data_IF_282151680600
#
_entry.id   IF_282151680600
#
_cell.length_a   1.000
_cell.length_b   1.000
_cell.length_c   1.000
_cell.angle_alpha   90.00
_cell.angle_beta   90.00
_cell.angle_gamma   90.00
#
_symmetry.space_group_name_H-M   'P 1'
#
loop_
_entity.id
_entity.type
_entity.pdbx_description
1 polymer ?
#
# COMPACT_ATOMS: atom_id res chain seq x y z
N UNK A 1 -7.66 -5.69 -7.03
CA UNK A 1 -8.02 -5.22 -5.50
C UNK A 1 -7.93 -6.82 -4.80
N UNK A 2 -7.40 -6.49 -3.53
CA UNK A 2 -6.94 -8.00 -2.39
C UNK A 2 -8.34 -7.56 -1.19
N UNK A 3 -9.19 -8.22 -1.88
CA UNK A 3 -10.76 -8.74 -0.76
C UNK A 3 -9.95 -9.42 0.95
N UNK A 4 -10.08 -9.54 2.00
CA UNK A 4 -10.18 -10.17 3.16
C UNK A 4 -11.51 -10.34 4.29
N UNK A 5 -11.61 -11.43 4.26
CA UNK A 5 -12.64 -11.82 5.04
C UNK A 5 -12.07 -12.48 6.27
N UNK A 6 -12.19 -11.80 7.56
CA UNK A 6 -12.21 -12.44 8.73
C UNK A 6 -13.08 -13.78 9.05
N UNK A 7 -12.70 -14.72 9.08
CA UNK A 7 -12.69 -16.13 9.54
C UNK A 7 -14.05 -16.03 10.23
N UNK A 8 -13.71 -15.06 11.56
CA UNK A 8 -14.82 -14.96 12.61
C UNK A 8 -15.93 -14.15 12.30
N UNK A 9 -15.61 -13.78 11.02
CA UNK A 9 -17.11 -12.38 10.70
C UNK A 9 -17.85 -13.42 9.79
N UNK A 10 -17.94 -14.81 9.63
CA UNK A 10 -18.68 -15.49 8.82
C UNK A 10 -19.61 -16.34 9.52
N UNK A 11 -20.79 -16.05 9.22
CA UNK A 11 -22.25 -16.48 9.81
C UNK A 11 -22.56 -17.94 8.73
N UNK A 12 -22.25 -18.34 7.36
CA UNK A 12 -22.29 -19.52 7.01
C UNK A 12 -21.78 -19.42 5.41
N UNK A 13 -21.58 -20.41 4.92
CA UNK A 13 -20.67 -20.84 3.77
C UNK A 13 -21.34 -21.63 3.11
N UNK A 14 -21.88 -21.55 2.26
CA UNK A 14 -22.64 -22.52 1.30
C UNK A 14 -22.15 -22.24 -0.06
N UNK A 15 -22.22 -23.51 -0.80
CA UNK A 15 -21.90 -23.73 -2.42
C UNK A 15 -22.34 -24.27 -3.37
N UNK A 16 -22.60 -24.05 -4.23
CA UNK A 16 -23.38 -24.41 -5.51
C UNK A 16 -22.29 -24.46 -7.16
N UNK A 17 -22.17 -25.49 -7.91
CA UNK A 17 -21.66 -25.40 -8.93
C UNK A 17 -22.87 -24.80 -9.94
N UNK A 18 -22.36 -23.70 -10.67
CA UNK A 18 -23.39 -22.79 -11.47
C UNK A 18 -23.11 -22.58 -13.23
N UNK A 19 -23.59 -23.25 -14.27
CA UNK A 19 -23.27 -23.56 -15.31
C UNK A 19 -24.35 -21.87 -16.40
N UNK A 20 -25.34 -21.61 -15.03
CA UNK A 20 -25.82 -20.14 -15.83
C UNK A 20 -25.55 -19.60 -14.71
N UNK A 21 -23.75 -18.08 -15.85
CA UNK A 21 -23.58 -17.17 -14.83
C UNK A 21 -23.72 -16.14 -15.10
N UNK A 22 -23.58 -15.05 -14.58
CA UNK A 22 -23.97 -13.58 -15.12
C UNK A 22 -23.23 -12.89 -15.83
N UNK A 23 -23.65 -12.32 -17.04
CA UNK A 23 -22.86 -11.94 -18.24
C UNK A 23 -21.79 -11.32 -17.96
N UNK A 24 -21.41 -10.59 -16.88
CA UNK A 24 -19.71 -10.34 -16.75
C UNK A 24 -18.83 -11.25 -16.46
N UNK A 25 -19.69 -12.97 -15.60
CA UNK A 25 -18.55 -13.52 -15.97
C UNK A 25 -18.24 -14.88 -16.68
N UNK A 26 -19.51 -15.07 -17.45
CA UNK A 26 -19.51 -15.78 -18.64
C UNK A 26 -18.17 -15.98 -19.47
N UNK A 27 -17.92 -14.54 -20.37
CA UNK A 27 -16.66 -14.73 -20.72
C UNK A 27 -15.01 -15.21 -20.25
N UNK A 28 -15.08 -14.93 -18.67
CA UNK A 28 -14.34 -15.64 -18.08
C UNK A 28 -13.83 -16.70 -17.60
N UNK A 29 -14.80 -17.59 -17.51
CA UNK A 29 -15.21 -18.76 -16.41
C UNK A 29 -16.32 -19.52 -17.07
N UNK A 30 -16.59 -20.79 -17.84
CA UNK A 30 -17.19 -21.28 -18.29
C UNK A 30 -18.14 -21.76 -17.85
N UNK A 31 -17.78 -22.28 -16.38
CA UNK A 31 -18.46 -23.00 -15.44
C UNK A 31 -17.82 -22.56 -14.30
N UNK A 32 -18.37 -22.20 -13.16
CA UNK A 32 -17.92 -22.24 -11.82
C UNK A 32 -18.76 -22.37 -10.43
N UNK A 33 -18.22 -22.61 -9.48
CA UNK A 33 -18.39 -23.17 -8.51
C UNK A 33 -18.27 -21.72 -7.31
N UNK A 34 -19.94 -21.12 -7.53
CA UNK A 34 -20.34 -19.97 -6.34
C UNK A 34 -20.23 -20.69 -5.03
N UNK A 35 -19.49 -19.41 -4.25
CA UNK A 35 -19.57 -19.73 -3.09
C UNK A 35 -20.36 -18.36 -1.97
N UNK A 36 -21.30 -19.12 -1.55
CA UNK A 36 -22.08 -17.55 -1.49
C UNK A 36 -21.92 -17.51 0.37
N UNK A 37 -21.36 -16.66 1.10
CA UNK A 37 -20.96 -16.56 2.08
C UNK A 37 -21.99 -15.22 2.78
N UNK A 38 -21.78 -15.46 4.43
CA UNK A 38 -23.16 -14.80 4.63
C UNK A 38 -22.12 -13.83 5.97
N UNK A 39 -22.10 -12.57 6.46
CA UNK A 39 -21.43 -12.06 7.37
C UNK A 39 -21.94 -11.70 8.43
N UNK A 40 -21.39 -11.57 9.74
CA UNK A 40 -22.14 -10.86 10.90
C UNK A 40 -22.29 -9.32 10.53
N UNK A 41 -21.35 -8.45 9.97
CA UNK A 41 -20.65 -7.24 10.01
C UNK A 41 -20.54 -6.82 8.64
N UNK A 42 -21.24 -5.80 8.04
CA UNK A 42 -20.88 -5.28 7.02
C UNK A 42 -19.74 -5.22 6.36
N UNK A 43 -19.32 -4.96 5.41
CA UNK A 43 -17.53 -4.65 4.76
C UNK A 43 -17.28 -3.66 5.31
N UNK A 44 -15.89 -3.79 6.37
CA UNK A 44 -15.25 -2.35 6.33
C UNK A 44 -14.33 -2.21 5.49
N UNK A 45 -13.96 -0.86 5.59
CA UNK A 45 -13.25 -0.06 4.30
C UNK A 45 -11.75 -0.07 4.75
N UNK A 46 -10.41 -0.19 3.77
CA UNK A 46 -9.45 -0.04 4.73
C UNK A 46 -8.60 1.33 3.65
N UNK A 47 -8.39 2.41 4.26
CA UNK A 47 -7.49 3.72 3.60
C UNK A 47 -5.95 3.50 4.28
N UNK A 48 -5.23 4.29 3.50
CA UNK A 48 -4.00 4.71 3.75
C UNK A 48 -3.83 5.73 4.81
N UNK A 49 -3.55 5.39 6.38
CA UNK A 49 -3.19 6.04 7.36
C UNK A 49 -3.30 7.89 7.06
N UNK A 50 -2.58 8.28 6.01
CA UNK A 50 -2.48 9.52 5.32
C UNK A 50 -3.21 10.38 4.82
N UNK A 51 -4.44 9.47 4.41
CA UNK A 51 -5.85 10.18 3.96
C UNK A 51 -6.18 10.83 4.74
N UNK A 52 -6.74 12.15 4.31
CA UNK A 52 -7.47 13.25 5.80
C UNK A 52 -8.99 12.98 5.43
N UNK A 53 -9.49 12.53 6.69
CA UNK A 53 -11.07 11.98 7.15
C UNK A 53 -11.92 13.34 6.36
N UNK A 54 -13.32 13.63 6.05
CA UNK A 54 -13.96 12.47 5.85
C UNK A 54 -13.17 11.82 4.22
N UNK A 55 -13.24 10.98 3.69
CA UNK A 55 -12.61 10.46 2.33
C UNK A 55 -13.80 10.90 1.07
N UNK A 56 -13.13 11.98 0.58
CA UNK A 56 -13.40 12.70 -0.98
C UNK A 56 -13.11 12.82 -2.26
N UNK A 57 -13.85 12.50 -3.16
CA UNK A 57 -13.51 12.47 -4.68
C UNK A 57 -12.85 13.42 -5.05
N UNK A 58 -11.12 13.70 -5.13
CA UNK A 58 -10.64 14.43 -6.14
C UNK A 58 -11.65 14.99 -7.73
N UNK A 59 -12.00 13.70 -8.26
CA UNK A 59 -12.19 13.63 -9.22
C UNK A 59 -13.71 12.95 -9.37
N UNK A 60 -14.50 13.17 -10.79
CA UNK A 60 -15.99 12.62 -10.67
C UNK A 60 -15.57 10.98 -10.98
N UNK A 61 -14.58 10.53 -11.65
CA UNK A 61 -15.03 8.72 -12.06
C UNK A 61 -14.45 8.30 -10.23
N UNK A 62 -13.79 9.22 -9.70
CA UNK A 62 -13.06 8.59 -8.03
C UNK A 62 -14.05 8.78 -7.68
N UNK A 63 -15.54 9.84 -7.77
CA UNK A 63 -16.87 9.58 -7.09
C UNK A 63 -17.41 8.45 -7.11
N UNK A 64 -17.72 7.81 -8.45
CA UNK A 64 -18.38 6.92 -8.35
C UNK A 64 -18.03 5.52 -8.00
N UNK A 65 -16.11 5.28 -7.93
CA UNK A 65 -15.75 4.64 -6.79
C UNK A 65 -15.48 4.49 -5.80
N UNK A 66 -16.27 5.63 -5.01
CA UNK A 66 -16.63 5.79 -3.57
C UNK A 66 -17.99 5.78 -3.63
N UNK A 67 -18.86 5.66 -4.46
CA UNK A 67 -19.98 5.27 -4.43
C UNK A 67 -20.19 3.69 -4.01
N UNK A 68 -19.74 3.48 -5.68
CA UNK A 68 -19.77 1.93 -4.96
C UNK A 68 -19.31 0.96 -4.04
N UNK A 69 -18.24 1.51 -3.16
CA UNK A 69 -17.80 1.33 -1.97
C UNK A 69 -18.49 1.18 -0.58
N UNK A 70 -19.09 2.51 -0.96
CA UNK A 70 -20.15 3.05 0.11
C UNK A 70 -21.14 2.17 -0.27
N UNK A 71 -21.66 1.68 -1.43
CA UNK A 71 -22.49 0.46 -1.22
C UNK A 71 -22.18 -0.54 -1.20
N UNK A 72 -21.15 -1.37 -1.23
CA UNK A 72 -20.49 -1.95 -1.27
C UNK A 72 -20.66 -2.59 0.39
N UNK A 73 -20.19 -1.19 1.64
CA UNK A 73 -19.29 -1.42 2.62
C UNK A 73 -21.33 -1.41 3.67
N UNK A 74 -22.49 -1.92 3.02
CA UNK A 74 -23.69 -2.19 3.45
C UNK A 74 -24.32 -3.26 3.03
N UNK A 75 -23.39 -4.17 2.26
CA UNK A 75 -23.33 -5.58 1.87
C UNK A 75 -22.87 -6.69 3.04
N UNK A 76 -23.93 -7.67 3.40
CA UNK A 76 -23.70 -8.85 4.42
C UNK A 76 -23.25 -10.00 3.17
N UNK A 77 -23.87 -10.10 2.63
CA UNK A 77 -24.30 -11.53 1.97
C UNK A 77 -23.05 -11.13 0.58
N UNK A 78 -22.40 -11.95 0.40
CA UNK A 78 -21.27 -12.24 -0.33
C UNK A 78 -21.41 -13.19 -1.56
N UNK A 79 -21.22 -13.10 -2.82
CA UNK A 79 -20.86 -14.17 -3.84
C UNK A 79 -19.69 -14.22 -4.42
N UNK A 80 -19.16 -15.16 -4.33
CA UNK A 80 -17.73 -15.09 -4.91
C UNK A 80 -17.51 -16.47 -5.74
N UNK A 81 -17.35 -16.07 -7.08
CA UNK A 81 -17.34 -17.26 -8.44
C UNK A 81 -15.78 -18.14 -8.20
N UNK A 82 -15.55 -19.07 -8.02
CA UNK A 82 -14.35 -19.73 -8.68
C UNK A 82 -14.21 -20.48 -9.81
N UNK A 83 -13.34 -21.16 -9.96
CA UNK A 83 -13.25 -22.12 -11.32
C UNK A 83 -13.47 -23.03 -10.93
N UNK A 84 -14.39 -24.44 -11.15
CA UNK A 84 -14.56 -25.45 -10.90
C UNK A 84 -13.45 -26.63 -10.29
N UNK A 85 -11.65 -26.42 -10.95
CA UNK A 85 -10.96 -26.60 -10.76
C UNK A 85 -9.90 -26.31 -9.04
N UNK A 86 -10.77 -25.43 -8.82
CA UNK A 86 -9.78 -24.65 -7.50
C UNK A 86 -9.88 -24.94 -6.55
N UNK A 87 -10.81 -26.12 -5.93
CA UNK A 87 -11.56 -26.99 -4.66
C UNK A 87 -11.92 -27.92 -5.24
N UNK A 88 -11.41 -28.86 -4.47
CA UNK A 88 -11.91 -30.01 -4.54
C UNK A 88 -13.70 -30.15 -3.38
N UNK A 89 -14.78 -31.25 -4.01
CA UNK A 89 -15.80 -31.15 -3.13
C UNK A 89 -15.73 -31.85 -1.68
N UNK A 90 -14.11 -32.41 -1.38
CA UNK A 90 -13.96 -32.89 0.13
C UNK A 90 -13.51 -31.39 0.66
N UNK A 91 -12.80 -30.14 0.06
CA UNK A 91 -12.24 -29.20 0.39
C UNK A 91 -13.33 -28.26 0.81
N UNK A 92 -14.32 -28.02 0.40
CA UNK A 92 -15.44 -27.49 -0.02
C UNK A 92 -16.37 -27.59 1.29
N UNK A 93 -16.83 -29.11 1.18
CA UNK A 93 -16.81 -29.66 2.59
C UNK A 93 -16.38 -29.94 4.02
N UNK A 94 -15.08 -29.31 4.09
CA UNK A 94 -13.83 -29.40 5.10
C UNK A 94 -14.41 -27.44 5.33
N UNK A 95 -14.18 -26.65 4.65
CA UNK A 95 -14.15 -25.42 5.11
C UNK A 95 -15.56 -24.95 5.43
N UNK A 96 -16.54 -25.84 4.91
CA UNK A 96 -18.13 -25.08 5.36
C UNK A 96 -18.05 -25.78 6.67
N UNK A 97 -18.35 -27.13 6.62
CA UNK A 97 -18.04 -27.46 8.32
C UNK A 97 -17.19 -27.30 9.22
N UNK A 98 -16.09 -26.57 8.99
CA UNK A 98 -15.35 -26.00 9.38
C UNK A 98 -15.96 -24.12 10.19
N UNK A 99 -16.32 -23.53 8.94
CA UNK A 99 -17.26 -22.51 9.29
C UNK A 99 -18.59 -22.72 10.40
N UNK A 100 -19.15 -23.89 9.78
CA UNK A 100 -20.39 -23.98 11.27
C UNK A 100 -19.98 -24.18 12.56
N UNK A 101 -18.80 -24.68 12.54
CA UNK A 101 -18.02 -25.17 13.82
C UNK A 101 -17.02 -23.90 14.42
N UNK A 102 -17.13 -23.02 13.61
CA UNK A 102 -16.02 -21.52 14.04
C UNK A 102 -14.92 -21.89 14.34
N UNK A 103 -14.13 -22.88 13.69
CA UNK A 103 -13.21 -23.77 14.16
C UNK A 103 -11.69 -22.93 13.10
N UNK A 104 -11.98 -22.30 11.79
CA UNK A 104 -11.28 -21.30 11.19
C UNK A 104 -10.68 -19.87 12.00
N UNK A 105 -9.66 -20.06 12.09
CA UNK A 105 -8.77 -18.97 12.89
C UNK A 105 -8.21 -18.11 11.42
N UNK A 106 -8.35 -16.32 12.14
CA UNK A 106 -7.39 -15.44 11.24
C UNK A 106 -6.26 -15.56 11.06
N UNK A 107 -6.28 -15.60 10.16
CA UNK A 107 -4.64 -15.95 9.07
C UNK A 107 -3.43 -14.88 9.98
N UNK A 108 -2.31 -15.49 10.16
CA UNK A 108 -1.32 -14.51 11.50
C UNK A 108 0.05 -14.43 10.10
N UNK A 109 0.21 -12.93 10.50
CA UNK A 109 1.47 -12.94 9.59
C UNK A 109 1.92 -11.65 9.40
N UNK A 110 2.97 -11.33 8.99
CA UNK A 110 3.49 -9.46 8.41
C UNK A 110 2.34 -9.36 7.27
N UNK A 111 1.65 -9.56 6.71
CA UNK A 111 0.82 -9.21 5.45
C UNK A 111 -0.36 -8.67 6.34
N UNK A 112 -0.84 -9.66 7.02
CA UNK A 112 -2.32 -8.98 8.04
C UNK A 112 -1.96 -8.34 8.99
N UNK A 113 -1.19 -7.48 9.31
CA UNK A 113 -0.55 -5.96 10.25
C UNK A 113 -0.88 -4.96 9.34
N UNK A 114 -1.99 -4.58 9.40
CA UNK A 114 -2.77 -3.21 8.85
C UNK A 114 -1.61 -2.02 9.09
N UNK A 115 -1.14 -2.23 9.73
CA UNK A 115 0.53 -0.82 10.26
C UNK A 115 1.30 -1.01 8.86
N UNK A 116 1.75 -2.09 8.16
CA UNK A 116 2.54 -2.59 6.83
C UNK A 116 1.45 -2.27 5.55
N UNK A 117 0.34 -2.03 5.79
CA UNK A 117 -0.46 -1.93 4.01
C UNK A 117 -0.03 -0.60 3.95
N UNK A 118 -0.53 -0.35 2.57
CA UNK A 118 0.26 0.58 1.59
C UNK A 118 1.24 1.24 1.23
N UNK A 119 2.25 0.16 1.06
CA UNK A 119 3.80 0.40 1.15
C UNK A 119 4.25 1.27 2.67
N UNK A 120 4.04 0.53 3.49
CA UNK A 120 4.45 0.91 5.32
C UNK A 120 3.73 2.26 5.51
N UNK A 121 2.91 2.87 5.11
CA UNK A 121 2.33 3.76 5.45
C UNK A 121 1.29 3.44 6.42
N UNK A 122 0.80 2.67 6.74
CA UNK A 122 -0.58 1.68 7.66
C UNK A 122 -1.63 1.99 6.78
N UNK A 123 -2.27 1.15 7.35
CA UNK A 123 -4.37 1.06 6.83
C UNK A 123 -5.02 1.74 8.20
N UNK A 124 -5.45 2.37 8.31
CA UNK A 124 -7.05 2.79 9.24
C UNK A 124 -7.92 2.27 8.49
N UNK A 125 -9.55 1.95 9.37
CA UNK A 125 -10.90 2.37 9.18
C UNK A 125 -10.95 3.09 8.83
N UNK A 126 -12.37 3.15 7.83
CA UNK A 126 -13.13 4.66 7.68
C UNK A 126 -14.51 4.36 7.35
N UNK A 127 -15.21 5.39 7.52
CA UNK A 127 -16.79 5.42 7.28
C UNK A 127 -16.74 6.11 5.98
N UNK A 128 -17.13 5.64 5.05
CA UNK A 128 -17.28 6.70 3.76
C UNK A 128 -18.75 7.20 3.73
N UNK A 129 -18.73 8.38 3.35
CA UNK A 129 -19.49 9.33 3.66
C UNK A 129 -20.89 9.25 2.85
N UNK A 130 -22.21 9.02 2.24
CA UNK A 130 -23.12 9.03 2.00
C UNK A 130 -23.18 9.86 0.65
N UNK A 131 -23.34 9.08 -0.88
CA UNK A 131 -23.30 9.93 -1.77
C UNK A 131 -24.45 11.45 -1.72
N UNK A 132 -23.55 12.38 -1.57
CA UNK A 132 -24.43 13.79 -1.49
C UNK A 132 -25.62 13.83 -2.81
N UNK A 133 -26.70 14.26 -2.36
CA UNK A 133 -28.09 14.55 -3.23
C UNK A 133 -27.28 16.12 -3.88
N UNK A 134 -27.64 16.33 -5.28
CA UNK A 134 -26.91 17.65 -5.90
C UNK A 134 -27.31 18.96 -4.82
N UNK A 135 -26.54 19.68 -4.66
CA UNK A 135 -26.32 20.60 -3.77
C UNK A 135 -26.04 21.97 -4.26
N UNK A 136 -26.81 22.45 -4.20
CA UNK A 136 -26.95 24.11 -4.46
C UNK A 136 -25.95 25.26 -3.83
N UNK A 137 -25.27 26.00 -3.80
CA UNK A 137 -24.69 27.17 -2.62
C UNK A 137 -23.54 26.77 -1.86
N UNK A 138 -21.47 26.94 -1.94
CA UNK A 138 -21.25 27.60 -1.92
C UNK A 138 -21.26 28.57 -0.40
N UNK A 139 -20.25 27.96 0.69
CA UNK A 139 -19.33 29.27 1.00
C UNK A 139 -18.27 29.07 2.01
N UNK A 140 -16.73 29.60 2.28
CA UNK A 140 -15.95 29.12 3.56
C UNK A 140 -15.90 30.01 4.33
N UNK A 141 -15.23 29.28 5.70
CA UNK A 141 -14.41 29.96 6.67
C UNK A 141 -13.08 29.05 6.96
N UNK A 142 -12.36 29.70 7.85
CA UNK A 142 -10.82 29.55 7.53
C UNK A 142 -9.81 30.09 9.02
N UNK A 143 -8.51 29.29 9.28
CA UNK A 143 -8.16 29.36 10.18
C UNK A 143 -7.82 29.08 11.88
N UNK A 144 -7.46 29.64 12.75
CA UNK A 144 -6.02 29.84 12.75
C UNK A 144 -4.84 28.83 13.87
N UNK A 145 -3.64 28.44 14.06
CA UNK A 145 -2.25 28.97 15.03
C UNK A 145 -2.56 28.56 16.36
N UNK A 146 -1.48 27.87 17.13
CA UNK A 146 -1.02 27.93 18.27
C UNK A 146 0.57 28.59 18.71
N UNK A 147 1.07 29.19 19.37
CA UNK A 147 1.87 28.22 20.18
C UNK A 147 2.25 29.68 22.26
N UNK A 148 3.04 28.42 23.12
CA UNK A 148 3.65 29.69 24.18
C UNK A 148 4.57 29.00 25.31
N UNK A 149 6.31 29.20 24.93
CA UNK A 149 6.75 29.51 25.98
C UNK A 149 7.29 28.51 27.25
N UNK A 150 8.04 28.63 28.26
CA UNK A 150 9.59 29.38 28.33
C UNK A 150 10.56 28.74 28.91
N UNK A 151 11.41 29.40 29.28
CA UNK A 151 13.23 29.19 29.57
C UNK A 151 13.48 28.50 31.02
N UNK A 152 14.41 27.89 32.02
CA UNK A 152 15.81 28.51 32.04
C UNK A 152 17.04 27.60 32.60
N UNK A 153 17.89 27.92 32.19
CA UNK A 153 19.28 27.90 33.06
C UNK A 153 19.69 26.82 33.81
N UNK A 154 21.11 26.59 34.28
CA UNK A 154 22.32 27.30 34.09
C UNK A 154 23.55 26.75 34.88
N UNK A 155 24.94 27.14 35.02
CA UNK A 155 25.94 26.88 34.79
C UNK A 155 26.94 26.01 36.31
N UNK A 156 27.27 25.11 36.17
CA UNK A 156 29.05 24.40 36.51
C UNK A 156 29.77 24.49 37.84
N UNK A 157 30.66 23.29 37.66
CA UNK A 157 31.77 23.35 39.26
C UNK A 157 32.99 24.08 38.93
N UNK A 158 34.55 23.39 39.26
CA UNK A 158 34.60 21.93 40.33
C UNK A 158 35.89 22.24 41.35
N UNK A 159 36.73 21.01 41.38
CA UNK A 159 37.79 20.70 41.42
C UNK A 159 39.13 20.52 42.37
N UNK A 160 39.84 19.31 42.64
CA UNK A 160 41.11 19.00 43.37
C UNK A 160 41.32 19.07 44.83
N UNK A 161 42.28 18.49 45.08
CA UNK A 161 43.90 18.25 46.15
C UNK A 161 44.61 17.01 46.49
N UNK A 162 45.67 17.83 46.77
CA UNK A 162 46.76 16.24 46.43
C UNK A 162 47.44 16.16 48.40
N UNK A 163 47.86 14.87 48.37
CA UNK A 163 49.17 15.00 49.60
C UNK A 163 49.31 12.94 49.52
N UNK A 164 50.97 12.91 49.92
CA UNK A 164 52.10 12.97 49.90
C UNK A 164 52.88 11.31 50.28
N UNK A 165 54.11 11.65 49.86
CA UNK A 165 55.16 10.30 49.93
C UNK A 165 55.79 10.73 51.63
N UNK A 166 56.41 9.31 51.74
CA UNK A 166 57.04 9.58 52.72
C UNK A 166 58.82 9.03 52.93
N UNK A 167 59.60 8.45 53.22
CA UNK A 167 60.97 7.96 52.73
C UNK A 167 61.63 7.12 54.32
N UNK A 168 61.75 5.98 53.94
CA UNK A 168 63.27 5.48 55.48
C UNK A 168 63.99 4.67 54.91
N UNK A 169 64.89 3.89 55.34
CA UNK A 169 66.32 3.66 54.26
C UNK A 169 66.42 2.14 55.15
N UNK A 170 67.27 0.92 54.47
CA UNK A 170 68.14 0.03 54.58
C UNK A 170 67.77 -0.99 56.07
N UNK A 171 68.15 -2.39 55.41
CA UNK A 171 68.56 -3.01 56.49
C UNK A 171 69.45 -4.02 55.67
N UNK A 172 70.54 -3.86 55.96
CA UNK A 172 71.88 -5.09 55.41
C UNK A 172 71.02 -6.68 55.97
N UNK A 173 70.35 -7.31 54.54
CA UNK A 173 70.26 -8.43 55.02
C UNK A 173 69.92 -9.30 53.85
N UNK A 174 71.17 -10.68 54.27
CA UNK A 174 71.36 -11.94 53.58
C UNK A 174 71.74 -12.17 52.03
N UNK A 175 72.69 -12.18 51.19
CA UNK A 175 72.87 -12.16 50.05
C UNK A 175 71.95 -13.12 49.14
N UNK A 176 71.98 -14.08 49.70
CA UNK A 176 71.19 -15.15 48.90
C UNK A 176 69.38 -14.57 49.19
N UNK A 177 69.35 -13.91 50.12
CA UNK A 177 67.73 -13.24 50.28
C UNK A 177 67.63 -11.83 49.07
N UNK A 178 68.75 -11.27 49.06
CA UNK A 178 69.12 -10.22 48.02
C UNK A 178 68.76 -11.15 46.45
N UNK A 179 69.53 -12.25 45.37
CA UNK A 179 69.10 -12.54 44.97
C UNK A 179 67.90 -13.26 44.73
N UNK A 180 67.31 -13.68 45.72
CA UNK A 180 65.74 -14.21 45.59
C UNK A 180 64.78 -13.26 45.41
N UNK A 181 64.87 -12.19 45.97
CA UNK A 181 64.17 -10.54 45.81
C UNK A 181 64.29 -10.02 44.51
N UNK A 182 65.34 -10.23 43.93
CA UNK A 182 66.40 -9.45 42.08
C UNK A 182 65.46 -10.59 41.63
N UNK A 183 65.71 -11.89 41.28
CA UNK A 183 64.92 -12.73 40.33
C UNK A 183 63.39 -12.90 40.64
N UNK A 184 62.63 -12.79 42.06
CA UNK A 184 61.42 -12.29 41.81
C UNK A 184 60.90 -11.26 41.46
N UNK A 185 61.66 -9.90 41.26
CA UNK A 185 61.43 -8.61 40.97
C UNK A 185 61.71 -9.12 39.40
N UNK A 186 62.72 -9.51 38.85
CA UNK A 186 62.75 -9.52 36.77
C UNK A 186 61.84 -10.42 36.99
N UNK A 187 61.21 -11.60 37.07
CA UNK A 187 60.07 -12.28 36.99
C UNK A 187 58.74 -11.71 36.93
N UNK A 188 58.69 -10.36 37.93
CA UNK A 188 57.23 -9.71 37.93
C UNK A 188 57.75 -8.33 36.84
N UNK A 189 58.59 -8.03 36.03
CA UNK A 189 59.34 -7.21 35.34
C UNK A 189 58.98 -7.73 33.83
N UNK A 190 59.04 -8.75 33.83
CA UNK A 190 58.95 -9.47 32.85
C UNK A 190 57.38 -10.29 32.23
N UNK A 191 56.52 -10.82 33.66
CA UNK A 191 55.36 -10.92 33.59
C UNK A 191 54.32 -9.70 33.09
N UNK A 192 55.10 -8.43 33.55
CA UNK A 192 54.10 -7.00 33.27
C UNK A 192 54.80 -6.59 31.94
N UNK A 193 55.65 -6.55 31.21
CA UNK A 193 55.65 -6.32 29.63
C UNK A 193 55.49 -6.95 29.14
N UNK A 194 54.70 -8.71 29.39
CA UNK A 194 54.23 -8.97 28.63
C UNK A 194 52.98 -9.07 28.57
N UNK A 195 52.20 -8.53 29.62
CA UNK A 195 50.80 -8.19 30.28
C UNK A 195 50.75 -6.34 29.47
N UNK A 196 51.75 -5.69 29.61
CA UNK A 196 51.46 -4.21 28.82
C UNK A 196 51.60 -3.97 27.64
N UNK A 197 52.62 -5.14 26.76
CA UNK A 197 52.45 -5.69 25.46
C UNK A 197 50.87 -6.32 25.02
N UNK A 198 50.47 -7.09 25.92
CA UNK A 198 49.21 -7.75 25.63
C UNK A 198 47.92 -7.16 25.60
N UNK A 199 48.43 -5.85 26.16
CA UNK A 199 47.53 -4.48 26.75
C UNK A 199 47.10 -3.95 25.01
N UNK A 200 48.82 -3.35 24.61
CA UNK A 200 48.71 -2.86 23.33
C UNK A 200 47.85 -3.46 22.27
N UNK A 201 48.20 -5.03 21.55
CA UNK A 201 47.78 -5.43 21.22
C UNK A 201 46.62 -5.73 21.01
N UNK A 202 45.84 -5.84 22.06
CA UNK A 202 43.88 -5.70 22.57
C UNK A 202 43.67 -3.94 22.23
N UNK A 203 44.78 -2.73 22.49
CA UNK A 203 44.16 -1.79 21.93
C UNK A 203 44.45 -1.30 20.33
N UNK A 204 45.19 -2.51 19.45
CA UNK A 204 45.07 -2.36 18.43
C UNK A 204 44.20 -3.12 17.51
N UNK A 205 44.00 -4.19 18.52
CA UNK A 205 42.28 -4.36 17.87
C UNK A 205 41.20 -3.84 17.69
N UNK A 206 41.24 -3.42 18.96
CA UNK A 206 39.93 -2.73 19.56
C UNK A 206 39.84 -1.66 18.66
N UNK A 207 41.16 -0.66 17.86
CA UNK A 207 40.64 0.42 16.99
C UNK A 207 40.45 0.09 15.63
N UNK A 208 41.13 -1.22 14.77
CA UNK A 208 41.22 -1.87 13.89
C UNK A 208 39.38 -2.23 14.07
N UNK A 209 38.61 -2.80 14.70
CA UNK A 209 37.21 -2.69 14.88
C UNK A 209 36.24 -1.63 15.11
N UNK A 210 37.09 -0.38 15.40
CA UNK A 210 36.08 0.53 15.23
C UNK A 210 36.01 1.25 14.24
N UNK A 211 37.52 1.55 13.49
CA UNK A 211 37.49 1.96 12.23
C UNK A 211 36.98 0.67 10.85
N UNK A 212 36.38 -0.07 10.96
CA UNK A 212 35.98 -1.13 10.11
C UNK A 212 34.38 -1.13 10.45
N UNK A 213 33.95 -1.05 11.70
CA UNK A 213 32.68 -0.98 12.07
C UNK A 213 31.90 0.73 11.59
N UNK A 214 32.94 1.74 11.59
CA UNK A 214 32.59 3.10 11.47
C UNK A 214 32.42 3.10 9.25
N UNK A 215 33.54 2.26 9.02
CA UNK A 215 33.33 2.15 7.17
C UNK A 215 32.18 1.24 6.98
N UNK A 216 32.21 0.26 7.78
CA UNK A 216 30.41 -0.38 7.42
C UNK A 216 29.03 0.07 7.56
N UNK A 217 29.23 1.17 8.87
CA UNK A 217 28.30 2.45 8.84
C UNK A 217 27.87 3.45 7.42
N UNK A 218 29.17 3.94 6.91
CA UNK A 218 29.22 4.97 5.97
C UNK A 218 28.90 4.23 4.53
N UNK A 219 29.63 2.67 4.47
CA UNK A 219 29.17 1.98 3.08
C UNK A 219 27.36 1.57 3.23
N UNK A 220 26.74 1.32 4.78
CA UNK A 220 25.26 1.16 4.50
C UNK A 220 24.49 2.37 4.45
N UNK A 221 24.65 3.54 5.11
CA UNK A 221 24.06 5.23 4.88
C UNK A 221 24.31 5.31 3.38
N UNK A 222 25.17 5.25 2.62
CA UNK A 222 25.50 5.07 1.24
C UNK A 222 24.28 4.25 0.54
N UNK A 223 24.49 3.36 1.21
CA UNK A 223 23.35 1.73 0.33
C UNK A 223 21.91 2.48 0.97
N UNK A 224 21.18 2.61 2.14
CA UNK A 224 20.25 3.17 2.20
C UNK A 224 19.97 4.54 1.41
N UNK A 225 20.94 5.37 1.31
CA UNK A 225 20.77 6.37 0.58
C UNK A 225 20.21 6.43 -1.28
N UNK A 226 21.17 5.46 -1.85
CA UNK A 226 20.61 4.70 -3.51
C UNK A 226 19.56 4.36 -3.20
N UNK A 227 18.88 3.13 -2.14
CA UNK A 227 17.82 3.02 -1.78
C UNK A 227 16.81 3.81 -1.99
N UNK A 228 16.97 4.55 -1.31
CA UNK A 228 15.71 5.83 -1.10
C UNK A 228 15.55 6.62 -2.58
N UNK A 229 16.69 6.79 -2.94
CA UNK A 229 17.17 8.00 -4.12
C UNK A 229 16.15 6.96 -5.49
N UNK A 230 16.09 5.53 -5.64
CA UNK A 230 15.95 4.49 -6.92
C UNK A 230 14.14 4.58 -6.00
N UNK A 231 14.28 4.42 -4.90
CA UNK A 231 12.31 4.42 -4.41
C UNK A 231 11.40 5.58 -4.99
N UNK A 232 12.13 7.00 -5.36
CA UNK A 232 11.62 7.88 -5.77
C UNK A 232 11.74 8.09 -7.14
N UNK A 233 12.92 7.38 -7.85
CA UNK A 233 12.81 6.84 -9.13
C UNK A 233 11.35 6.26 -9.40
N UNK A 234 11.49 4.90 -9.12
CA UNK A 234 10.16 3.78 -9.69
C UNK A 234 9.02 4.30 -9.18
N UNK A 235 8.77 5.26 -7.84
CA UNK A 235 7.60 5.91 -7.42
C UNK A 235 7.14 6.71 -9.01
N UNK A 236 7.75 7.67 -9.10
CA UNK A 236 7.31 9.05 -10.10
C UNK A 236 8.08 8.32 -12.05
N UNK A 237 8.27 7.00 -12.10
CA UNK A 237 7.95 6.50 -13.44
C UNK A 237 6.76 6.05 -13.13
N UNK A 238 6.21 4.84 -12.23
CA UNK A 238 5.17 4.82 -11.94
C UNK A 238 3.75 5.53 -11.67
N UNK A 239 3.97 6.96 -11.89
CA UNK A 239 3.20 8.05 -11.68
C UNK A 239 3.09 8.58 -13.43
N UNK A 240 4.58 8.60 -14.07
CA UNK A 240 4.39 8.74 -15.58
C UNK A 240 4.25 7.61 -16.42
N UNK A 241 4.10 6.22 -16.15
CA UNK A 241 3.14 5.46 -16.93
C UNK A 241 1.57 5.48 -16.59
N UNK A 242 1.21 5.57 -15.14
CA UNK A 242 -0.15 5.80 -15.32
C UNK A 242 -0.82 6.56 -15.65
N UNK A 243 -0.21 7.79 -15.29
CA UNK A 243 -0.46 9.22 -16.50
C UNK A 243 -0.50 8.81 -18.31
N UNK A 244 0.18 8.53 -18.63
CA UNK A 244 -0.06 7.91 -19.88
C UNK A 244 -1.19 6.78 -20.44
N UNK A 245 -0.92 6.26 -19.31
CA UNK A 245 -2.36 4.78 -19.47
C UNK A 245 -3.78 5.34 -19.77
N UNK A 246 -3.91 6.33 -18.76
CA UNK A 246 -5.17 7.31 -18.27
C UNK A 246 -5.15 7.95 -19.08
N UNK A 247 -4.13 8.57 -20.30
CA UNK A 247 -4.89 9.82 -21.87
C UNK A 247 -4.68 8.58 -22.67
N UNK A 248 -3.83 7.48 -22.86
CA UNK A 248 -4.31 6.59 -24.34
C UNK A 248 -5.69 6.20 -24.02
N UNK A 249 -6.41 5.68 -22.90
CA UNK A 249 -7.71 5.25 -22.52
C UNK A 249 -8.68 6.45 -22.44
N UNK A 250 -8.39 7.56 -22.76
CA UNK A 250 -9.50 8.45 -22.46
C UNK A 250 -9.42 8.77 -24.21
N UNK A 251 -8.21 8.86 -25.17
CA UNK A 251 -8.21 9.08 -26.32
C UNK A 251 -8.82 7.85 -27.26
N UNK A 252 -8.97 6.28 -26.45
CA UNK A 252 -9.33 5.22 -27.04
C UNK A 252 -11.05 5.57 -26.97
N UNK A 253 -11.69 6.11 -26.10
CA UNK A 253 -12.69 6.34 -24.91
C UNK A 253 -13.78 7.10 -26.65
N UNK A 254 -12.93 8.24 -27.06
CA UNK A 254 -13.60 9.51 -27.35
C UNK A 254 -13.75 8.64 -29.08
N UNK A 255 -12.68 8.33 -29.43
CA UNK A 255 -12.26 7.50 -30.60
C UNK A 255 -13.59 6.37 -30.82
N UNK A 256 -14.51 5.62 -29.77
CA UNK A 256 -15.19 4.73 -29.69
C UNK A 256 -16.90 5.52 -29.93
N UNK A 257 -16.24 6.55 -29.41
CA UNK A 257 -17.76 7.56 -29.21
C UNK A 257 -18.10 7.97 -30.35
N UNK A 258 -16.53 8.46 -31.15
CA UNK A 258 -17.25 8.60 -32.84
C UNK A 258 -17.21 7.94 -33.84
N UNK A 259 -16.77 6.37 -33.72
CA UNK A 259 -17.26 5.40 -34.55
C UNK A 259 -18.77 5.10 -34.00
N UNK A 260 -19.13 5.10 -32.86
CA UNK A 260 -20.43 4.55 -32.31
C UNK A 260 -21.46 6.39 -33.20
N UNK A 261 -20.20 7.10 -33.34
CA UNK A 261 -21.63 8.48 -33.75
C UNK A 261 -21.58 8.18 -35.23
N UNK A 262 -20.56 7.40 -36.27
CA UNK A 262 -20.46 7.37 -37.60
C UNK A 262 -21.25 5.79 -37.55
N UNK A 263 -21.38 4.92 -37.15
CA UNK A 263 -22.08 3.93 -37.16
C UNK A 263 -23.50 4.92 -37.29
N UNK A 264 -24.38 4.73 -35.95
CA UNK A 264 -25.67 5.71 -36.01
C UNK A 264 -26.02 6.51 -37.02
N UNK A 265 -24.96 6.95 -37.90
CA UNK A 265 -24.85 7.89 -39.07
C UNK A 265 -24.93 7.11 -40.21
N UNK A 266 -24.33 6.05 -40.30
CA UNK A 266 -24.43 4.87 -41.58
C UNK A 266 -25.61 4.46 -41.42
N UNK A 267 -26.30 3.77 -40.66
CA UNK A 267 -27.47 3.47 -40.03
C UNK A 267 -28.67 3.49 -40.46
N UNK A 268 -29.06 5.40 -40.46
CA UNK A 268 -29.55 6.25 -40.64
C UNK A 268 -29.64 6.80 -42.31
N UNK A 269 -28.00 6.44 -42.55
CA UNK A 269 -28.06 6.83 -44.13
C UNK A 269 -28.65 5.53 -45.10
N UNK A 270 -28.36 4.15 -44.26
CA UNK A 270 -28.85 3.08 -44.89
C UNK A 270 -30.30 2.58 -44.93
N UNK A 271 -30.95 3.10 -44.02
CA UNK A 271 -32.10 3.11 -43.87
C UNK A 271 -32.85 3.91 -44.96
N UNK A 272 -32.30 5.12 -44.64
CA UNK A 272 -33.05 6.11 -45.73
C UNK A 272 -32.87 6.20 -47.33
N UNK A 273 -31.65 5.12 -47.33
CA UNK A 273 -31.95 4.62 -49.28
C UNK A 273 -32.43 3.73 -49.41
N UNK A 274 -33.31 2.70 -48.46
CA UNK A 274 -34.07 1.59 -48.82
C UNK A 274 -35.06 1.68 -48.63
N UNK A 275 -35.76 3.19 -48.26
CA UNK A 275 -36.75 4.02 -47.99
C UNK A 275 -38.06 4.55 -49.50
N UNK A 276 -38.79 3.05 -49.60
CA UNK A 276 -39.45 3.13 -50.72
C UNK A 276 -40.25 4.39 -50.56
N UNK A 277 -41.14 4.37 -49.60
CA UNK A 277 -41.97 5.08 -49.06
C UNK A 277 -41.68 6.24 -49.28
N UNK A 278 -41.05 7.18 -48.63
CA UNK A 278 -40.12 8.49 -49.14
C UNK A 278 -39.73 8.41 -50.03
N UNK A 279 -38.80 7.56 -50.96
CA UNK A 279 -38.95 7.70 -52.28
C UNK A 279 -40.02 7.94 -53.35
N UNK A 280 -41.38 7.65 -53.23
CA UNK A 280 -42.62 7.34 -53.86
C UNK A 280 -42.89 8.37 -53.26
N UNK A 281 -43.05 9.31 -52.12
CA UNK A 281 -43.62 10.31 -51.69
C UNK A 281 -43.16 11.68 -52.51
N UNK A 282 -41.48 11.93 -52.71
CA UNK A 282 -41.03 12.73 -52.94
C UNK A 282 -41.02 12.38 -54.68
N UNK A 283 -41.65 11.20 -55.21
CA UNK A 283 -41.30 11.52 -57.00
C UNK A 283 -42.78 11.95 -57.23
N UNK A 284 -43.98 11.66 -55.98
CA UNK A 284 -45.21 11.97 -56.03
C UNK A 284 -45.44 13.64 -56.08
N UNK A 285 -44.62 14.06 -55.12
CA UNK A 285 -44.66 15.60 -55.50
C UNK A 285 -44.38 16.11 -55.94
N UNK A 286 -43.27 15.97 -57.11
CA UNK A 286 -42.50 16.28 -57.83
C UNK A 286 -43.11 16.09 -59.14
N UNK A 287 -44.31 15.21 -59.25
CA UNK A 287 -45.21 14.90 -60.45
C UNK A 287 -46.35 15.97 -60.10
N UNK A 288 -46.58 16.25 -59.07
CA UNK A 288 -47.70 17.43 -58.73
C UNK A 288 -47.10 18.58 -58.97
N UNK A 289 -45.98 18.99 -59.03
CA UNK A 289 -45.40 19.90 -59.02
C UNK A 289 -45.08 20.44 -60.77
N UNK A 290 -44.80 19.36 -60.83
CA UNK A 290 -44.19 19.49 -62.96
C UNK A 290 -45.97 19.41 -63.16
N UNK A 291 -47.23 18.33 -63.17
CA UNK A 291 -48.40 18.62 -63.31
C UNK A 291 -49.13 20.20 -63.16
N UNK A 292 -49.00 20.56 -62.09
CA UNK A 292 -48.94 22.25 -61.59
C UNK A 292 -48.58 23.36 -62.51
N UNK A 293 -47.14 23.10 -62.45
CA UNK A 293 -46.13 24.31 -63.49
C UNK A 293 -46.45 24.00 -65.50
N UNK A 294 -46.98 22.76 -65.15
CA UNK A 294 -47.82 22.75 -67.05
C UNK A 294 -48.77 23.13 -67.27
N UNK A 295 -49.61 23.11 -66.22
CA UNK A 295 -51.28 23.54 -66.12
C UNK A 295 -51.15 24.68 -66.01
N UNK A 296 -50.15 25.51 -65.57
CA UNK A 296 -50.06 27.05 -64.78
C UNK A 296 -49.38 28.06 -66.03
N UNK A 297 -49.25 27.11 -67.04
CA UNK A 297 -48.36 28.42 -68.11
C UNK A 297 -49.11 27.38 -69.05
#
# INVERSE_FOLDING_TARGET
MNIRISPLSITSLSYSTKTTLPDAITPIIPSATCLELQLVDAITILVPSFIKEPVAAARARSGKILDSLYELSHVTDLRIYIPDSALSLEQLKTISTAVEKQQLRPFSGPDYDISRMFSGSGAKVTTLAAPLPPSYDKVASVQSSAPLFNESATFDPPNTRSRKRKLSQEVLADADAIWNKLQKLEAMINHRTAQDDQARDQSLLIQVLRDEIAHLREQLASCQKKCADLEIEVAGLRETQANADDSEAVELADMREDIKTLENRLDFVERGKDDEELGNKIKVEIFDELAARVKGG
#
